data_IF_792456925079
#
_entry.id   IF_792456925079
#
_cell.length_a   1.000
_cell.length_b   1.000
_cell.length_c   1.000
_cell.angle_alpha   90.00
_cell.angle_beta   90.00
_cell.angle_gamma   90.00
#
_symmetry.space_group_name_H-M   'P 1'
#
loop_
_entity.id
_entity.type
_entity.pdbx_description
1 polymer ?
#
# COMPACT_ATOMS: atom_id res chain seq x y z
N UNK A 1 -2.73 22.67 -2.60
CA UNK A 1 -3.21 21.83 -2.32
C UNK A 1 -2.31 20.91 -1.78
N UNK A 2 -2.67 20.37 -1.50
CA UNK A 2 -2.35 19.48 -0.53
C UNK A 2 -2.55 18.34 -0.93
N UNK A 3 -1.97 17.33 -0.78
CA UNK A 3 -1.61 16.08 -1.32
C UNK A 3 -2.51 15.56 -0.02
N UNK A 4 -3.14 14.79 -0.23
CA UNK A 4 -3.73 14.06 1.11
C UNK A 4 -3.35 12.68 0.66
N UNK A 5 -2.53 11.96 0.39
CA UNK A 5 -2.29 10.85 -0.05
C UNK A 5 -2.24 10.18 -1.04
N UNK A 6 -2.41 9.18 -1.73
CA UNK A 6 -2.24 8.60 -3.19
C UNK A 6 -3.59 8.86 -3.60
N UNK A 7 -3.33 9.08 -5.14
CA UNK A 7 -4.75 9.06 -5.94
C UNK A 7 -4.85 7.41 -5.72
N UNK A 8 -6.16 7.08 -5.91
CA UNK A 8 -6.63 5.49 -6.37
C UNK A 8 -5.61 4.83 -7.73
N UNK A 9 -5.67 5.89 -8.20
CA UNK A 9 -5.30 5.16 -9.57
C UNK A 9 -3.56 4.86 -9.17
N UNK A 10 -2.98 5.52 -9.02
CA UNK A 10 -1.23 5.75 -8.43
C UNK A 10 -1.59 4.21 -7.48
N UNK A 11 -2.15 4.00 -6.37
CA UNK A 11 -1.98 3.20 -5.89
C UNK A 11 -2.37 1.63 -6.38
N UNK A 12 -3.81 1.38 -7.12
CA UNK A 12 -3.75 0.35 -7.87
C UNK A 12 -2.65 0.19 -9.06
N UNK A 13 -1.64 1.18 -10.03
CA UNK A 13 -0.43 1.00 -10.42
C UNK A 13 0.36 0.34 -9.48
N UNK A 14 0.62 0.70 -8.18
CA UNK A 14 1.59 0.03 -7.04
C UNK A 14 1.39 -1.23 -6.93
N UNK A 15 0.14 -1.69 -6.50
CA UNK A 15 -0.10 -2.51 -6.08
C UNK A 15 0.11 -3.65 -7.05
N UNK A 16 -0.38 -3.38 -8.87
CA UNK A 16 0.17 -4.48 -9.63
C UNK A 16 1.33 -4.41 -10.15
N UNK A 17 1.86 -3.61 -9.36
CA UNK A 17 3.42 -3.74 -9.68
C UNK A 17 3.98 -4.75 -8.57
N UNK A 18 3.75 -4.39 -7.08
CA UNK A 18 3.96 -5.40 -6.60
C UNK A 18 3.57 -6.85 -6.55
N UNK A 19 2.57 -6.87 -7.21
CA UNK A 19 1.91 -8.26 -7.59
C UNK A 19 2.40 -9.10 -8.44
N UNK A 20 3.11 -8.37 -9.59
CA UNK A 20 4.10 -9.27 -10.30
C UNK A 20 5.59 -9.43 -9.71
N UNK A 21 5.25 -9.05 -8.85
CA UNK A 21 6.66 -9.40 -8.30
C UNK A 21 7.07 -10.12 -7.35
N UNK A 22 5.90 -10.23 -6.55
CA UNK A 22 6.06 -10.77 -5.06
C UNK A 22 4.50 -11.70 -5.32
N UNK A 23 3.28 -11.72 -6.37
CA UNK A 23 2.26 -12.71 -6.08
C UNK A 23 1.02 -11.95 -5.48
N UNK A 24 -0.26 -12.52 -5.50
CA UNK A 24 -1.73 -11.98 -5.06
C UNK A 24 -1.47 -12.04 -3.57
N UNK A 25 -0.44 -10.96 -3.07
CA UNK A 25 -0.69 -11.38 -1.36
C UNK A 25 -1.89 -10.16 -0.69
N UNK A 26 -2.08 -10.13 0.45
CA UNK A 26 -2.90 -9.71 1.00
C UNK A 26 -2.61 -8.45 1.56
N UNK A 27 -3.32 -7.13 1.96
CA UNK A 27 -3.15 -6.14 1.74
C UNK A 27 -3.15 -6.10 3.02
N UNK A 28 -2.54 -5.03 3.83
CA UNK A 28 -2.84 -4.20 5.37
C UNK A 28 -2.40 -3.23 5.53
N UNK A 29 -3.38 -2.30 6.62
CA UNK A 29 -2.61 -0.90 6.99
C UNK A 29 -2.10 -1.07 7.96
N UNK A 30 -1.08 0.44 7.65
CA UNK A 30 -0.66 0.11 9.31
C UNK A 30 -1.11 0.09 10.22
N UNK A 31 -1.44 -0.04 11.32
CA UNK A 31 -2.02 0.23 12.59
C UNK A 31 -2.30 0.79 13.23
N UNK A 32 -2.37 1.98 13.63
CA UNK A 32 -2.61 3.25 14.37
C UNK A 32 -3.59 3.95 14.87
N UNK A 33 -4.92 3.51 14.44
CA UNK A 33 -5.75 3.09 14.84
C UNK A 33 -6.60 4.80 14.46
N UNK A 34 -5.49 5.66 13.92
CA UNK A 34 -6.30 7.01 12.88
C UNK A 34 -6.47 6.86 11.31
N UNK A 35 -7.34 8.12 11.39
CA UNK A 35 -7.92 7.89 9.49
C UNK A 35 -6.50 8.85 9.63
N UNK A 36 -5.82 8.40 8.39
CA UNK A 36 -4.15 8.95 7.54
C UNK A 36 -4.33 8.78 6.29
N UNK A 37 -3.67 9.59 5.56
CA UNK A 37 -3.98 9.20 4.41
C UNK A 37 -2.51 8.24 3.98
N UNK A 38 -2.57 7.64 2.60
CA UNK A 38 -1.64 6.27 2.28
C UNK A 38 -0.89 7.32 1.30
N UNK A 39 -0.03 7.24 0.90
CA UNK A 39 0.92 8.00 0.29
C UNK A 39 1.77 6.63 -0.53
N UNK A 40 1.69 5.64 -0.22
CA UNK A 40 2.42 4.42 -0.82
C UNK A 40 2.06 2.80 -0.24
N UNK A 41 2.52 2.08 -1.08
CA UNK A 41 2.39 0.27 -0.54
C UNK A 41 3.66 -0.27 -1.13
N UNK A 42 3.70 -1.37 -0.12
CA UNK A 42 5.18 -2.00 0.13
C UNK A 42 5.00 -2.99 0.50
N UNK A 43 6.22 -3.84 0.27
CA UNK A 43 6.38 -5.39 0.51
C UNK A 43 7.02 -5.54 1.62
N UNK A 44 6.45 -5.97 2.67
CA UNK A 44 6.71 -6.48 4.03
C UNK A 44 7.01 -7.75 3.97
N UNK A 45 8.11 -8.27 4.01
CA UNK A 45 9.01 -9.23 3.93
C UNK A 45 8.63 -10.26 5.32
N UNK A 46 8.49 -9.88 6.35
CA UNK A 46 8.44 -10.65 7.58
C UNK A 46 7.38 -11.54 7.80
N UNK A 47 6.14 -10.92 7.17
CA UNK A 47 4.58 -11.30 7.09
C UNK A 47 4.68 -11.36 5.62
N UNK A 48 5.29 -11.50 4.24
CA UNK A 48 4.81 -11.74 3.19
C UNK A 48 3.53 -11.09 2.87
N UNK A 49 3.22 -10.01 3.13
CA UNK A 49 2.14 -9.11 2.90
C UNK A 49 2.45 -7.67 2.45
N UNK A 50 1.91 -6.82 1.33
CA UNK A 50 2.01 -5.50 1.46
C UNK A 50 1.20 -4.75 2.61
N UNK A 51 1.90 -3.69 2.16
CA UNK A 51 1.33 -2.87 3.50
C UNK A 51 1.38 -1.58 3.03
N UNK A 52 0.15 -0.57 3.47
CA UNK A 52 -0.15 0.22 2.97
C UNK A 52 0.58 1.71 3.50
N UNK A 53 1.24 2.60 3.55
CA UNK A 53 2.00 3.37 4.09
C UNK A 53 1.74 4.98 3.55
#
# INVERSE_FOLDING_TARGET
MNNRGIKASELIKLLQRLMSQYGDLDVFKERNGNTRPIYFAEYYQPENHFELT
#
